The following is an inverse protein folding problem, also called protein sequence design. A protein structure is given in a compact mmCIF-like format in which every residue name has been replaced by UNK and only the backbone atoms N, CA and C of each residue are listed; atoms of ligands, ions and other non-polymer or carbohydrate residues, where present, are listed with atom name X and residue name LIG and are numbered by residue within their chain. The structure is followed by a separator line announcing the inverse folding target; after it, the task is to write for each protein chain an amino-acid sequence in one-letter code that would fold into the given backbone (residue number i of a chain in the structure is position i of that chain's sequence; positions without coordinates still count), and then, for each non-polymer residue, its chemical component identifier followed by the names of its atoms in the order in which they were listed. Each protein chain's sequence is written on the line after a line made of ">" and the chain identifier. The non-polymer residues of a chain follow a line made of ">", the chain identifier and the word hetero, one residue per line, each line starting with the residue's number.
data_IF_394133146047
#
_entry.id   IF_394133146047
#
_cell.length_a   1.000
_cell.length_b   1.000
_cell.length_c   1.000
_cell.angle_alpha   90.00
_cell.angle_beta   90.00
_cell.angle_gamma   90.00
#
_symmetry.space_group_name_H-M   'P 1'
#
loop_
_entity.id
_entity.type
_entity.pdbx_description
1 polymer ?
#
# COMPACT_ATOMS: atom_id res chain seq x y z
N UNK A 1 -9.08 -9.47 13.59
CA UNK A 1 -9.87 -9.92 14.61
C UNK A 1 -9.73 -9.26 16.33
N UNK A 2 -8.82 -9.31 16.49
CA UNK A 2 -8.30 -8.86 17.94
C UNK A 2 -8.23 -7.32 18.20
N UNK A 3 -8.26 -6.26 17.36
CA UNK A 3 -8.12 -4.82 17.31
C UNK A 3 -9.87 -4.46 17.00
N UNK A 4 -10.44 -5.59 16.75
CA UNK A 4 -12.23 -5.31 16.53
C UNK A 4 -12.53 -5.37 18.21
N UNK A 5 -12.03 -6.76 19.02
CA UNK A 5 -12.64 -6.68 20.19
C UNK A 5 -12.26 -6.01 21.31
N UNK A 6 -10.97 -5.26 21.24
CA UNK A 6 -10.46 -4.24 21.74
C UNK A 6 -11.01 -2.63 21.75
N UNK A 7 -11.61 -2.50 20.45
CA UNK A 7 -12.73 -1.07 20.02
C UNK A 7 -13.85 -1.65 20.58
N UNK A 8 -14.82 -2.99 20.40
CA UNK A 8 -16.01 -3.42 21.49
C UNK A 8 -15.69 -3.09 22.77
N UNK A 9 -14.59 -3.55 23.31
CA UNK A 9 -14.64 -3.31 24.83
C UNK A 9 -14.51 -1.69 25.00
N UNK A 10 -13.35 -0.80 24.26
CA UNK A 10 -13.49 0.48 24.69
C UNK A 10 -14.29 1.32 24.44
N UNK A 11 -15.70 0.93 23.19
CA UNK A 11 -16.52 1.22 22.73
C UNK A 11 -17.35 1.06 24.07
N UNK A 12 -18.05 0.12 25.24
CA UNK A 12 -18.41 -0.72 26.22
C UNK A 12 -18.04 0.51 27.45
N UNK A 13 -16.41 0.82 27.84
CA UNK A 13 -16.26 1.08 28.55
C UNK A 13 -16.54 3.28 28.33
N UNK A 14 -16.63 3.44 27.62
CA UNK A 14 -16.80 5.16 27.02
C UNK A 14 -18.74 5.06 27.19
N UNK A 15 -19.47 3.83 26.54
CA UNK A 15 -20.75 3.99 26.98
C UNK A 15 -20.87 3.67 28.51
N UNK A 16 -20.07 3.45 29.19
CA UNK A 16 -20.44 3.01 30.64
C UNK A 16 -20.20 4.66 31.33
N UNK A 17 -18.88 4.90 31.22
CA UNK A 17 -18.76 6.40 31.14
C UNK A 17 -19.31 7.45 30.85
N UNK A 18 -20.29 7.76 29.46
CA UNK A 18 -21.33 8.20 29.11
C UNK A 18 -22.42 8.31 29.87
N UNK A 19 -22.80 7.30 30.54
CA UNK A 19 -24.27 6.96 31.61
C UNK A 19 -23.86 7.85 32.71
N UNK A 20 -22.79 7.78 33.35
CA UNK A 20 -22.49 8.53 34.63
C UNK A 20 -21.80 9.74 34.57
N UNK A 21 -21.44 10.23 33.30
CA UNK A 21 -20.90 11.39 33.22
C UNK A 21 -22.25 12.66 32.56
N UNK A 22 -22.65 11.88 31.64
CA UNK A 22 -23.84 12.80 30.31
C UNK A 22 -22.72 13.55 29.46
N UNK A 23 -21.56 13.68 29.39
CA UNK A 23 -20.38 14.30 28.34
C UNK A 23 -20.82 13.22 27.48
N UNK A 24 -21.43 13.73 25.94
CA UNK A 24 -20.70 12.47 24.90
C UNK A 24 -19.61 13.09 24.36
N UNK A 25 -19.17 13.99 24.36
CA UNK A 25 -17.74 14.90 23.57
C UNK A 25 -16.51 14.22 24.42
N UNK A 26 -16.76 14.14 25.71
CA UNK A 26 -15.71 13.40 26.31
C UNK A 26 -15.66 11.98 26.44
N UNK A 27 -16.97 11.28 25.97
CA UNK A 27 -16.67 10.06 25.95
C UNK A 27 -16.20 9.64 24.34
N UNK A 28 -16.66 10.64 23.25
CA UNK A 28 -15.98 10.50 21.90
C UNK A 28 -14.24 10.52 21.99
N UNK A 29 -14.40 11.73 22.82
CA UNK A 29 -13.16 12.25 22.76
C UNK A 29 -11.75 10.80 23.57
N UNK A 30 -12.73 10.37 24.18
CA UNK A 30 -11.67 9.42 25.09
C UNK A 30 -11.65 7.85 24.28
N UNK A 31 -12.91 7.82 23.56
CA UNK A 31 -12.78 6.82 22.66
C UNK A 31 -11.93 6.67 21.49
N UNK A 32 -11.83 7.78 20.97
CA UNK A 32 -10.95 8.18 19.68
C UNK A 32 -9.63 8.32 20.08
N UNK A 33 -8.95 8.89 20.89
CA UNK A 33 -7.13 8.74 21.95
C UNK A 33 -7.19 7.19 21.73
N UNK A 34 -7.78 6.41 22.89
CA UNK A 34 -7.61 5.59 23.01
C UNK A 34 -7.57 4.43 21.64
N UNK A 35 -8.71 4.20 21.21
CA UNK A 35 -8.96 3.54 19.45
C UNK A 35 -7.60 3.78 18.92
N UNK A 36 -7.10 5.11 18.70
CA UNK A 36 -5.98 5.36 18.16
C UNK A 36 -4.42 4.65 18.59
N UNK A 37 -4.46 4.61 20.05
CA UNK A 37 -3.68 4.20 20.94
C UNK A 37 -3.41 2.45 20.98
N UNK A 38 -4.59 1.77 20.81
CA UNK A 38 -4.96 0.43 20.53
C UNK A 38 -4.48 0.06 19.04
N UNK A 39 -4.49 1.04 18.14
CA UNK A 39 -4.14 0.48 16.70
C UNK A 39 -2.39 0.94 16.90
N UNK A 40 -1.88 1.79 17.09
CA UNK A 40 -0.64 2.30 17.25
C UNK A 40 0.13 1.12 17.79
N UNK A 41 -0.71 0.34 19.07
CA UNK A 41 0.22 -0.70 20.12
C UNK A 41 0.40 -2.02 18.95
N UNK A 42 -1.24 -2.14 18.37
CA UNK A 42 -1.31 -3.14 17.25
C UNK A 42 0.24 -3.24 16.19
N UNK A 43 0.43 -2.39 15.70
CA UNK A 43 1.18 -2.04 14.86
C UNK A 43 2.79 -2.40 15.46
N UNK A 44 3.25 -1.97 16.60
CA UNK A 44 4.20 -1.79 17.21
C UNK A 44 4.80 -3.23 18.03
N UNK A 45 3.42 -4.18 17.96
CA UNK A 45 3.67 -5.63 18.01
C UNK A 45 3.80 -6.50 17.18
N UNK A 46 3.65 -5.85 15.81
CA UNK A 46 3.46 -7.07 14.57
C UNK A 46 5.14 -6.63 14.13
N UNK A 47 5.09 -5.64 14.08
CA UNK A 47 6.82 -5.21 13.20
C UNK A 47 7.36 -4.11 13.96
N UNK A 48 8.41 -4.16 15.29
CA UNK A 48 9.03 -2.70 15.85
C UNK A 48 9.84 -2.29 15.01
N UNK A 49 9.81 -2.11 13.61
CA UNK A 49 10.49 -1.16 12.64
C UNK A 49 9.32 -0.15 12.54
N UNK A 50 9.69 0.76 13.03
CA UNK A 50 8.56 1.85 12.98
C UNK A 50 8.36 2.80 11.80
N UNK A 51 8.92 2.06 10.58
CA UNK A 51 8.75 2.87 9.19
C UNK A 51 7.28 2.89 8.41
N UNK A 52 7.08 2.01 9.06
CA UNK A 52 5.29 1.15 8.51
C UNK A 52 4.43 2.30 8.58
N UNK A 53 4.23 3.17 9.68
CA UNK A 53 2.98 3.76 9.90
C UNK A 53 2.77 5.15 9.40
N UNK A 54 2.25 5.22 8.55
CA UNK A 54 1.80 6.63 7.75
C UNK A 54 1.33 7.55 8.76
N UNK A 55 2.00 8.60 9.14
CA UNK A 55 1.16 9.87 10.18
C UNK A 55 -0.15 10.23 9.78
N UNK A 56 -0.08 10.59 8.23
CA UNK A 56 -1.21 10.69 7.40
C UNK A 56 -2.59 9.64 7.62
N UNK A 57 -2.30 8.75 7.58
CA UNK A 57 -3.17 7.50 8.04
C UNK A 57 -3.73 7.33 9.38
N UNK A 58 -2.97 7.55 10.06
CA UNK A 58 -3.45 7.59 12.05
C UNK A 58 -3.74 8.86 11.72
N UNK A 59 -3.90 10.47 11.07
CA UNK A 59 -4.62 11.27 11.54
C UNK A 59 -6.03 11.17 11.01
N UNK A 60 -6.03 10.86 9.88
CA UNK A 60 -7.03 11.00 8.78
C UNK A 60 -8.16 9.45 9.62
N UNK A 61 -7.55 8.61 10.12
CA UNK A 61 -8.40 7.22 11.25
C UNK A 61 -8.69 8.00 12.09
N UNK A 62 -8.38 9.13 13.34
CA UNK A 62 -8.62 9.55 14.62
C UNK A 62 -9.72 10.29 14.06
N UNK A 63 -9.67 11.49 13.08
CA UNK A 63 -10.78 12.52 12.70
C UNK A 63 -12.16 11.52 12.08
N UNK A 64 -12.12 10.82 11.61
CA UNK A 64 -12.87 9.68 11.26
C UNK A 64 -13.67 9.02 11.95
N UNK A 65 -13.17 8.19 13.70
CA UNK A 65 -13.48 7.60 14.69
C UNK A 65 -13.95 8.46 15.50
N UNK A 66 -13.29 10.21 15.49
CA UNK A 66 -13.70 11.29 16.04
C UNK A 66 -15.29 11.34 16.09
N UNK A 67 -15.71 11.82 14.45
CA UNK A 67 -16.97 12.03 13.70
C UNK A 67 -17.62 11.41 14.16
N UNK A 68 -17.56 9.85 14.32
CA UNK A 68 -18.13 8.82 14.39
C UNK A 68 -18.66 8.77 15.46
N UNK A 69 -17.72 8.83 16.81
CA UNK A 69 -17.81 8.29 17.92
C UNK A 69 -18.73 9.38 18.70
N UNK A 70 -18.60 10.88 17.76
CA UNK A 70 -19.35 11.99 18.14
C UNK A 70 -20.78 11.70 17.79
N UNK A 71 -21.08 11.66 16.67
CA UNK A 71 -22.38 11.08 16.42
C UNK A 71 -23.25 10.07 17.28
N UNK A 72 -22.44 8.59 17.15
CA UNK A 72 -22.73 7.68 18.29
C UNK A 72 -23.31 8.15 19.72
N UNK A 73 -22.77 8.76 20.24
CA UNK A 73 -22.43 9.17 21.68
C UNK A 73 -23.15 10.03 21.86
N UNK A 74 -23.88 11.10 21.04
CA UNK A 74 -24.48 12.26 20.64
C UNK A 74 -26.19 11.65 20.80
N UNK A 75 -26.06 11.21 20.18
CA UNK A 75 -27.28 10.11 19.61
C UNK A 75 -27.83 9.18 20.73
N UNK A 76 -26.86 8.35 21.57
CA UNK A 76 -27.01 7.29 22.58
C UNK A 76 -27.22 8.31 23.71
N UNK A 77 -26.85 9.58 23.84
CA UNK A 77 -27.13 10.50 25.16
C UNK A 77 -28.70 10.89 24.96
N UNK A 78 -29.56 10.97 23.78
CA UNK A 78 -30.20 11.41 23.11
C UNK A 78 -31.47 10.72 23.53
N UNK A 79 -31.00 9.48 22.94
CA UNK A 79 -31.77 8.01 23.37
C UNK A 79 -31.58 7.36 24.59
N UNK A 80 -31.26 7.36 25.61
CA UNK A 80 -30.78 6.55 26.74
C UNK A 80 -32.28 5.57 26.87
N UNK A 81 -33.15 6.24 26.88
CA UNK A 81 -34.45 6.05 27.51
C UNK A 81 -35.02 5.27 26.46
N UNK A 82 -35.07 5.00 25.37
CA UNK A 82 -35.51 4.23 24.03
C UNK A 82 -34.12 2.99 23.97
N UNK A 83 -34.82 1.72 24.61
CA UNK A 83 -33.35 0.70 24.44
C UNK A 83 -33.26 0.47 23.09
N UNK A 84 -34.49 -0.13 22.44
CA UNK A 84 -34.25 -0.25 20.69
C UNK A 84 -33.52 0.68 19.80
N UNK A 85 -33.29 2.04 20.15
CA UNK A 85 -33.04 2.99 19.05
C UNK A 85 -31.45 2.94 19.90
N UNK A 86 -31.18 2.99 21.04
CA UNK A 86 -29.59 3.16 21.26
C UNK A 86 -29.34 2.10 21.00
N UNK A 87 -29.82 1.04 21.06
CA UNK A 87 -29.01 -0.65 20.41
C UNK A 87 -28.51 -0.67 18.84
N UNK A 88 -29.76 0.34 18.19
CA UNK A 88 -29.63 0.30 16.94
C UNK A 88 -28.53 1.26 16.23
N UNK A 89 -28.09 2.38 17.32
CA UNK A 89 -27.04 3.44 17.18
C UNK A 89 -25.94 2.73 16.97
N UNK A 90 -26.24 2.01 17.67
CA UNK A 90 -24.55 1.39 18.19
C UNK A 90 -23.94 0.40 17.13
N UNK A 91 -25.06 -0.48 16.73
CA UNK A 91 -24.63 -1.29 16.07
C UNK A 91 -23.99 -0.66 14.50
N UNK A 92 -25.15 0.19 14.36
CA UNK A 92 -24.66 1.15 13.14
C UNK A 92 -23.28 1.81 12.82
N UNK A 93 -23.11 2.43 14.33
CA UNK A 93 -22.10 3.23 14.37
C UNK A 93 -20.53 2.41 13.99
N UNK A 94 -20.94 1.03 14.77
CA UNK A 94 -19.54 0.03 14.58
C UNK A 94 -19.51 0.24 13.03
N UNK A 95 -20.34 -0.83 12.39
CA UNK A 95 -20.48 -1.12 11.03
C UNK A 95 -19.92 -0.12 10.16
N UNK A 96 -20.01 0.96 10.54
CA UNK A 96 -19.51 2.80 9.49
C UNK A 96 -18.48 3.03 10.30
N UNK A 97 -18.04 2.42 11.70
CA UNK A 97 -16.54 2.38 11.46
C UNK A 97 -15.45 1.59 11.31
N UNK A 98 -16.02 0.53 11.20
CA UNK A 98 -15.09 -0.65 10.49
C UNK A 98 -14.90 -0.65 8.85
N UNK A 99 -16.31 0.04 8.04
CA UNK A 99 -16.23 -0.14 6.77
C UNK A 99 -14.99 1.13 6.20
N UNK A 100 -15.25 2.43 7.39
CA UNK A 100 -15.14 3.36 7.02
C UNK A 100 -13.20 3.13 6.99
N UNK A 101 -12.66 2.22 8.21
CA UNK A 101 -11.26 1.89 8.53
C UNK A 101 -10.97 0.84 7.33
N UNK A 102 -11.77 0.08 6.84
CA UNK A 102 -11.74 -0.89 5.67
C UNK A 102 -11.30 0.27 4.75
N UNK A 103 -11.91 1.07 4.22
CA UNK A 103 -11.98 2.10 2.99
C UNK A 103 -10.34 2.45 3.19
N UNK A 104 -10.42 3.38 4.43
CA UNK A 104 -9.58 4.06 4.50
C UNK A 104 -7.97 3.08 3.97
N UNK A 105 -7.70 1.91 4.56
CA UNK A 105 -7.00 1.16 4.48
C UNK A 105 -6.37 1.35 2.83
N UNK A 106 -7.33 1.03 2.18
CA UNK A 106 -7.56 0.51 0.84
C UNK A 106 -7.40 2.02 -0.22
N UNK A 107 -7.70 3.27 0.10
CA UNK A 107 -7.63 4.48 -0.10
C UNK A 107 -5.51 4.95 0.43
N UNK A 108 -5.73 4.06 1.58
CA UNK A 108 -4.39 4.42 1.76
C UNK A 108 -2.93 3.47 0.85
N UNK A 109 -3.27 2.81 0.55
CA UNK A 109 -2.53 1.57 -0.53
C UNK A 109 -2.72 2.16 -2.13
N UNK A 110 -3.70 2.83 -2.33
CA UNK A 110 -4.02 3.73 -3.38
C UNK A 110 -2.77 5.03 -3.55
N UNK A 111 -3.14 5.29 -2.53
CA UNK A 111 -2.33 7.04 -2.31
C UNK A 111 -1.12 6.51 -2.19
N UNK A 112 -0.32 5.89 -1.48
CA UNK A 112 1.03 5.35 -1.22
C UNK A 112 1.86 4.73 -2.75
N UNK A 113 0.89 3.97 -3.47
CA UNK A 113 1.08 3.97 -5.42
C UNK A 113 0.88 5.21 -5.51
N UNK A 114 0.21 5.81 -5.38
CA UNK A 114 0.19 7.37 -5.98
C UNK A 114 1.32 8.09 -5.93
N UNK A 115 1.59 7.98 -4.51
CA UNK A 115 2.59 9.14 -3.74
C UNK A 115 3.94 8.87 -4.31
N UNK A 116 4.26 7.49 -4.79
CA UNK A 116 5.44 7.05 -5.45
C UNK A 116 5.36 7.58 -6.62
N UNK A 117 4.38 8.08 -7.32
CA UNK A 117 4.01 8.41 -8.88
C UNK A 117 4.10 10.23 -8.61
N UNK A 118 3.97 10.98 -7.58
CA UNK A 118 4.19 12.14 -7.59
C UNK A 118 5.13 13.07 -7.44
N UNK A 119 6.67 12.26 -7.12
CA UNK A 119 7.98 12.66 -7.81
C UNK A 119 8.72 12.82 -8.75
N UNK A 120 8.16 11.72 -9.55
CA UNK A 120 8.09 11.94 -11.24
C UNK A 120 7.21 12.50 -12.23
N UNK A 121 6.13 13.18 -11.41
CA UNK A 121 4.96 13.93 -12.56
C UNK A 121 5.79 15.51 -12.19
N UNK A 122 6.98 16.39 -12.03
CA UNK A 122 7.41 17.05 -12.97
C UNK A 122 7.50 16.37 -14.32
N UNK A 123 6.29 16.36 -14.82
CA UNK A 123 5.79 16.58 -16.13
C UNK A 123 6.56 17.49 -16.89
N UNK A 124 8.03 17.26 -17.68
CA UNK A 124 8.35 17.36 -18.65
C UNK A 124 7.48 16.87 -19.27
N UNK A 125 6.04 17.83 -20.16
CA UNK A 125 5.58 17.63 -21.39
C UNK A 125 6.32 16.55 -22.01
N UNK A 126 6.12 15.81 -22.44
CA UNK A 126 7.05 14.35 -22.59
C UNK A 126 6.79 14.78 -24.57
N UNK A 127 7.28 15.65 -25.21
CA UNK A 127 6.80 16.34 -26.60
C UNK A 127 6.92 15.00 -27.79
N UNK A 128 7.57 13.77 -26.80
CA UNK A 128 7.55 12.69 -27.94
C UNK A 128 7.53 11.39 -27.30
N UNK A 129 6.96 10.50 -28.04
CA UNK A 129 6.66 8.75 -27.44
C UNK A 129 8.13 8.45 -27.02
N UNK A 130 8.08 7.23 -26.16
CA UNK A 130 9.15 6.76 -25.39
C UNK A 130 10.29 6.28 -26.21
N UNK A 131 11.43 6.18 -26.49
CA UNK A 131 12.24 5.36 -27.47
C UNK A 131 12.13 3.82 -26.85
N UNK A 132 12.34 2.93 -27.70
CA UNK A 132 12.27 1.60 -27.37
C UNK A 132 13.43 0.54 -28.06
N UNK A 133 14.51 0.08 -27.38
CA UNK A 133 15.76 -0.61 -27.39
C UNK A 133 15.62 -1.86 -27.28
N UNK A 134 15.32 -3.01 -28.26
CA UNK A 134 15.62 -4.52 -27.84
C UNK A 134 16.62 -4.87 -28.09
N UNK A 135 16.27 -6.12 -27.59
CA UNK A 135 17.79 -7.49 -28.25
C UNK A 135 17.75 -8.22 -27.42
N UNK A 136 18.04 -9.82 -28.45
CA UNK A 136 17.52 -11.04 -27.71
C UNK A 136 18.81 -11.48 -28.15
N UNK A 137 18.87 -12.94 -27.24
CA UNK A 137 19.94 -13.77 -27.42
C UNK A 137 19.88 -15.39 -27.07
N UNK A 138 19.97 -16.60 -27.44
CA UNK A 138 20.43 -17.71 -27.17
C UNK A 138 21.21 -17.69 -25.53
N UNK A 139 20.46 -18.17 -24.97
CA UNK A 139 21.50 -18.67 -23.90
C UNK A 139 21.47 -20.50 -23.26
N UNK A 140 22.80 -21.02 -23.03
CA UNK A 140 22.43 -22.73 -22.75
C UNK A 140 22.26 -23.00 -21.56
N UNK A 141 20.93 -22.27 -20.74
CA UNK A 141 20.58 -22.34 -19.94
C UNK A 141 18.72 -22.49 -20.02
N UNK A 142 18.32 -22.89 -18.66
CA UNK A 142 16.65 -23.22 -19.13
C UNK A 142 16.45 -21.65 -18.71
N UNK A 143 15.15 -21.77 -19.37
CA UNK A 143 14.52 -20.32 -19.03
C UNK A 143 14.11 -20.07 -17.12
N UNK A 144 14.50 -20.37 -16.37
CA UNK A 144 13.96 -19.99 -14.96
C UNK A 144 15.67 -19.81 -14.90
N UNK A 145 16.50 -20.48 -15.01
CA UNK A 145 18.04 -19.26 -14.82
C UNK A 145 17.75 -18.55 -15.25
N UNK A 146 17.87 -18.55 -15.90
CA UNK A 146 17.58 -17.22 -17.56
C UNK A 146 17.25 -15.94 -16.53
N UNK A 147 15.85 -16.31 -16.08
CA UNK A 147 15.82 -15.37 -15.36
C UNK A 147 15.58 -14.75 -14.01
N UNK A 148 16.34 -16.17 -13.24
CA UNK A 148 17.44 -15.24 -12.35
C UNK A 148 18.54 -14.85 -12.61
N UNK A 149 19.02 -14.68 -13.48
CA UNK A 149 20.19 -13.89 -13.99
C UNK A 149 19.13 -12.46 -14.51
N UNK A 150 18.41 -12.51 -15.20
CA UNK A 150 17.90 -11.37 -15.74
C UNK A 150 17.48 -10.79 -14.33
N UNK A 151 16.83 -10.93 -13.05
CA UNK A 151 16.78 -10.56 -11.55
C UNK A 151 18.33 -9.70 -11.22
N UNK A 152 19.14 -10.70 -11.24
CA UNK A 152 20.04 -10.28 -10.62
C UNK A 152 20.99 -9.23 -11.46
N UNK A 153 20.94 -8.95 -12.77
CA UNK A 153 21.32 -7.73 -13.88
C UNK A 153 20.47 -6.64 -13.60
N UNK A 154 19.29 -6.76 -13.40
CA UNK A 154 19.11 -5.57 -13.05
C UNK A 154 18.73 -5.23 -11.27
N UNK A 155 19.28 -5.80 -11.08
CA UNK A 155 19.80 -5.05 -9.45
C UNK A 155 20.85 -4.73 -9.57
N UNK A 156 21.75 -5.55 -10.10
CA UNK A 156 23.22 -4.99 -10.56
C UNK A 156 23.61 -3.62 -11.38
N UNK A 157 22.46 -3.33 -11.45
CA UNK A 157 22.40 -2.02 -12.31
C UNK A 157 21.53 -0.92 -12.08
N UNK A 158 21.11 -1.28 -10.77
CA UNK A 158 20.32 -0.14 -9.51
C UNK A 158 19.16 0.38 -10.15
N UNK A 159 18.16 -0.92 -11.02
CA UNK A 159 17.10 -0.87 -11.22
C UNK A 159 16.19 -1.03 -9.82
N UNK A 160 15.26 -0.34 -9.47
CA UNK A 160 14.19 -0.23 -8.45
C UNK A 160 12.71 -0.82 -8.90
N UNK A 161 11.97 -1.46 -7.94
CA UNK A 161 10.84 -2.07 -8.35
C UNK A 161 11.20 -3.36 -9.01
N UNK A 162 12.43 -3.80 -8.93
CA UNK A 162 12.49 -5.48 -9.57
C UNK A 162 11.52 -6.01 -9.23
N UNK A 163 10.80 -7.05 -10.09
CA UNK A 163 9.49 -7.67 -10.08
C UNK A 163 10.14 -8.90 -11.03
N UNK A 164 9.99 -10.26 -10.34
CA UNK A 164 10.15 -11.45 -11.32
C UNK A 164 8.65 -12.26 -10.98
N UNK A 165 8.46 -12.26 -12.47
CA UNK A 165 7.06 -13.26 -12.45
C UNK A 165 7.38 -14.38 -13.11
N UNK A 166 7.74 -15.54 -12.46
CA UNK A 166 8.26 -16.80 -14.00
C UNK A 166 9.38 -16.52 -14.26
N UNK A 167 9.33 -16.82 -15.55
CA UNK A 167 10.47 -16.68 -16.74
C UNK A 167 10.47 -14.69 -17.48
N UNK A 168 9.61 -14.25 -16.67
CA UNK A 168 9.41 -12.62 -16.86
C UNK A 168 9.84 -11.47 -15.50
N UNK A 169 10.77 -10.89 -15.59
CA UNK A 169 11.32 -10.04 -14.85
C UNK A 169 11.52 -8.51 -15.39
N UNK A 170 10.84 -7.42 -14.53
CA UNK A 170 11.25 -5.97 -15.27
C UNK A 170 11.50 -5.38 -14.00
N UNK A 171 12.14 -4.32 -13.85
CA UNK A 171 12.54 -3.05 -12.95
C UNK A 171 12.40 -1.76 -13.73
N UNK A 172 12.45 -0.81 -13.22
CA UNK A 172 12.64 0.53 -13.48
C UNK A 172 13.86 1.62 -13.17
N UNK A 173 14.09 2.18 -13.65
CA UNK A 173 15.42 3.15 -13.41
C UNK A 173 15.26 4.57 -13.94
N UNK A 174 15.01 5.34 -12.70
CA UNK A 174 14.52 6.67 -13.19
C UNK A 174 13.47 6.52 -14.45
N UNK A 175 13.12 7.73 -15.18
CA UNK A 175 12.56 7.48 -16.56
C UNK A 175 12.45 6.08 -17.12
N UNK A 176 13.12 5.14 -17.10
CA UNK A 176 13.41 3.73 -17.88
C UNK A 176 12.84 3.13 -17.37
N UNK A 177 12.11 1.76 -18.28
CA UNK A 177 11.84 0.76 -17.88
C UNK A 177 12.65 -0.38 -18.57
N UNK A 178 12.82 -1.17 -17.98
CA UNK A 178 13.31 -2.37 -18.65
C UNK A 178 12.57 -4.10 -18.01
N UNK A 179 12.33 -4.82 -19.29
CA UNK A 179 12.11 -6.31 -19.46
C UNK A 179 12.66 -7.14 -19.78
N UNK A 180 12.73 -8.08 -19.33
CA UNK A 180 13.55 -9.68 -19.69
C UNK A 180 13.13 -10.40 -19.95
N UNK A 181 12.45 -10.99 -20.82
CA UNK A 181 11.81 -12.61 -21.35
C UNK A 181 12.44 -13.40 -21.30
N UNK A 182 12.64 -14.31 -20.56
CA UNK A 182 13.30 -15.76 -20.91
C UNK A 182 12.36 -16.68 -21.51
N UNK A 183 12.29 -17.33 -22.52
CA UNK A 183 11.54 -18.40 -22.99
C UNK A 183 12.38 -19.74 -23.18
N UNK A 184 12.01 -20.76 -22.66
CA UNK A 184 12.52 -21.83 -22.81
C UNK A 184 12.26 -22.45 -24.36
N UNK A 185 13.26 -23.17 -24.48
CA UNK A 185 13.41 -23.86 -25.98
C UNK A 185 14.15 -25.35 -25.80
N UNK A 186 13.68 -25.92 -27.17
CA UNK A 186 14.45 -27.44 -26.87
C UNK A 186 15.76 -28.15 -26.36
N UNK A 187 16.23 -29.02 -25.57
CA UNK A 187 17.38 -29.09 -24.99
C UNK A 187 17.98 -28.13 -23.50
N UNK A 188 16.96 -27.32 -22.63
CA UNK A 188 17.37 -27.19 -21.47
C UNK A 188 18.06 -25.65 -22.18
N UNK A 189 17.79 -25.07 -23.59
CA UNK A 189 18.43 -24.29 -23.83
C UNK A 189 16.93 -22.73 -23.61
N UNK A 190 17.43 -21.53 -23.65
CA UNK A 190 16.54 -20.21 -23.41
C UNK A 190 17.23 -18.83 -24.50
N UNK A 191 15.81 -18.21 -24.90
CA UNK A 191 15.98 -17.48 -25.72
C UNK A 191 15.88 -16.37 -24.73
N UNK A 192 16.09 -15.03 -24.50
CA UNK A 192 16.30 -14.07 -23.63
C UNK A 192 15.86 -12.97 -24.85
N UNK A 193 14.76 -11.84 -24.53
CA UNK A 193 14.34 -10.75 -24.81
C UNK A 193 14.18 -9.96 -23.80
N UNK A 194 15.17 -8.61 -24.30
CA UNK A 194 15.48 -7.73 -23.60
C UNK A 194 15.40 -6.58 -24.07
N UNK A 195 14.00 -5.67 -23.33
CA UNK A 195 13.25 -4.24 -23.91
C UNK A 195 13.84 -3.26 -22.69
N UNK A 196 14.11 -2.24 -23.35
CA UNK A 196 14.33 -1.29 -22.75
C UNK A 196 13.53 0.48 -23.35
N UNK A 197 12.72 0.94 -22.66
CA UNK A 197 12.11 2.29 -22.80
C UNK A 197 12.55 3.23 -22.08
N UNK A 198 12.48 4.35 -22.76
CA UNK A 198 12.64 5.54 -21.90
C UNK A 198 12.60 7.18 -22.50
N UNK A 199 12.83 8.14 -22.06
CA UNK A 199 12.38 9.27 -22.67
C UNK A 199 13.64 9.37 -24.12
N UNK A 200 15.40 9.31 -23.36
CA UNK A 200 16.63 9.56 -23.95
C UNK A 200 16.96 8.39 -24.64
N UNK A 201 17.42 8.17 -26.39
CA UNK A 201 17.84 7.28 -27.02
C UNK A 201 18.93 6.95 -26.63
N UNK A 202 20.23 7.49 -26.48
CA UNK A 202 21.36 7.68 -26.11
C UNK A 202 21.28 6.53 -24.39
N UNK A 203 20.66 6.82 -23.89
CA UNK A 203 20.31 5.90 -22.79
C UNK A 203 19.90 4.70 -22.89
N UNK A 204 19.36 4.89 -23.38
CA UNK A 204 17.80 3.54 -23.32
C UNK A 204 18.74 2.41 -24.01
N UNK A 205 19.36 3.36 -25.50
CA UNK A 205 20.67 1.98 -25.73
C UNK A 205 21.30 1.25 -25.07
N UNK A 206 22.22 2.50 -24.16
CA UNK A 206 23.46 1.98 -23.29
C UNK A 206 22.76 1.45 -22.41
N UNK A 207 21.75 1.30 -21.53
CA UNK A 207 21.35 0.54 -20.89
C UNK A 207 20.71 -0.81 -21.23
N UNK A 208 20.11 -1.03 -22.20
CA UNK A 208 20.00 -2.71 -23.14
C UNK A 208 21.31 -2.79 -23.66
N UNK A 209 22.19 -2.42 -24.03
CA UNK A 209 23.69 -2.63 -23.91
C UNK A 209 24.27 -3.24 -23.05
N UNK A 210 24.31 -2.95 -21.58
CA UNK A 210 24.68 -3.31 -20.92
C UNK A 210 24.35 -4.61 -19.99
N UNK A 211 22.54 -4.50 -20.31
CA UNK A 211 22.32 -5.89 -20.00
C UNK A 211 22.22 -7.09 -21.06
N UNK A 212 22.29 -6.74 -21.76
CA UNK A 212 23.00 -7.48 -23.27
C UNK A 212 23.97 -8.22 -22.60
N UNK A 213 24.97 -7.69 -22.12
CA UNK A 213 26.24 -7.92 -22.09
C UNK A 213 26.41 -8.52 -20.90
N UNK A 214 25.28 -8.17 -19.78
CA UNK A 214 25.74 -9.05 -18.34
C UNK A 214 25.24 -10.69 -18.21
N UNK A 215 24.25 -10.93 -19.68
CA UNK A 215 23.36 -12.47 -19.64
C UNK A 215 24.44 -12.76 -20.62
#
# INVERSE_FOLDING_TARGET
>A
MLLLIVKLVLLYVCLAYLRKSQSPFVAALMYSVLSLLAVWLSHAAVDPSISGIHPVGLLVGFFFDFGVAVAVFGLANRYQTRSRVLFGTICIGVVINFVGQFWLVEIGDKIDNSGYFTDQAKSSKLTFPPHLWSHHKSLPISAEVCAGRALAALNAYEFTSVVRNGTYTYGNLGSNRAVLKCVEREGETSFIYIAVAGPDKPVVENLRNKLAKSL
#
